data_IF_299186797004
#
_entry.id   IF_299186797004
#
_cell.length_a   1.000
_cell.length_b   1.000
_cell.length_c   1.000
_cell.angle_alpha   90.00
_cell.angle_beta   90.00
_cell.angle_gamma   90.00
#
_symmetry.space_group_name_H-M   'P 1'
#
loop_
_entity.id
_entity.type
_entity.pdbx_description
1 polymer ?
#
# COMPACT_ATOMS: atom_id res chain seq x y z
N UNK A 1 40.16 -12.58 -44.42
CA UNK A 1 38.89 -11.70 -44.35
C UNK A 1 37.90 -12.76 -43.71
N UNK A 2 37.82 -14.07 -43.68
CA UNK A 2 36.53 -14.65 -43.84
C UNK A 2 36.94 -15.13 -41.96
N UNK A 3 37.93 -15.61 -41.68
CA UNK A 3 38.62 -15.66 -40.31
C UNK A 3 37.86 -14.90 -39.48
N UNK A 4 37.81 -13.35 -39.39
CA UNK A 4 37.70 -12.32 -38.46
C UNK A 4 35.87 -12.31 -38.62
N UNK A 5 35.40 -13.01 -39.62
CA UNK A 5 33.91 -12.42 -39.61
C UNK A 5 33.45 -13.66 -38.56
N UNK A 6 33.82 -14.88 -38.64
CA UNK A 6 33.52 -15.56 -37.78
C UNK A 6 33.89 -15.69 -36.47
N UNK A 7 34.99 -15.29 -35.87
CA UNK A 7 35.30 -14.73 -34.91
C UNK A 7 34.24 -13.22 -34.13
N UNK A 8 34.12 -12.14 -35.22
CA UNK A 8 33.60 -11.23 -34.65
C UNK A 8 31.52 -11.78 -34.03
N UNK A 9 31.24 -12.88 -35.11
CA UNK A 9 30.12 -13.54 -34.65
C UNK A 9 30.10 -14.42 -33.63
N UNK A 10 31.00 -15.19 -33.29
CA UNK A 10 31.17 -16.41 -32.28
C UNK A 10 30.99 -15.01 -31.03
N UNK A 11 32.15 -14.28 -30.67
CA UNK A 11 31.91 -12.95 -29.89
C UNK A 11 30.29 -12.07 -29.50
N UNK A 12 30.15 -12.25 -30.83
CA UNK A 12 28.61 -11.45 -30.47
C UNK A 12 27.53 -12.27 -29.68
N UNK A 13 27.65 -13.75 -30.24
CA UNK A 13 26.44 -15.12 -29.57
C UNK A 13 27.58 -14.93 -27.98
N UNK A 14 28.58 -14.76 -27.77
CA UNK A 14 29.27 -15.09 -26.29
C UNK A 14 28.27 -13.82 -25.66
N UNK A 15 28.24 -12.50 -26.08
CA UNK A 15 27.73 -11.46 -25.43
C UNK A 15 26.12 -11.40 -25.35
N UNK A 16 25.66 -12.05 -26.41
CA UNK A 16 24.26 -12.17 -26.04
C UNK A 16 24.16 -13.25 -24.89
N UNK A 17 24.79 -14.20 -24.98
CA UNK A 17 24.48 -15.31 -23.98
C UNK A 17 25.18 -14.71 -22.27
N UNK A 18 26.09 -14.12 -22.54
CA UNK A 18 26.39 -13.85 -20.98
C UNK A 18 25.02 -12.35 -20.45
N UNK A 19 24.48 -11.69 -21.45
CA UNK A 19 23.42 -11.09 -21.12
C UNK A 19 22.36 -11.11 -20.24
N UNK A 20 21.71 -12.94 -21.43
CA UNK A 20 20.67 -13.65 -20.92
C UNK A 20 21.01 -14.26 -19.62
N UNK A 21 22.62 -14.57 -19.17
CA UNK A 21 22.92 -15.41 -18.01
C UNK A 21 22.88 -14.43 -16.92
N UNK A 22 23.18 -12.99 -17.06
CA UNK A 22 22.42 -12.00 -15.87
C UNK A 22 20.96 -11.42 -15.81
N UNK A 23 20.65 -11.87 -17.07
CA UNK A 23 19.10 -11.87 -16.63
C UNK A 23 18.82 -12.70 -15.64
N UNK A 24 18.91 -13.78 -16.04
CA UNK A 24 18.31 -15.14 -15.11
C UNK A 24 19.14 -14.86 -14.11
N UNK A 25 20.03 -14.84 -13.89
CA UNK A 25 20.84 -14.98 -12.95
C UNK A 25 20.07 -13.47 -11.65
N UNK A 26 19.53 -12.15 -12.26
CA UNK A 26 18.83 -11.46 -12.00
C UNK A 26 17.04 -11.45 -10.98
N UNK A 27 16.63 -12.61 -12.17
CA UNK A 27 15.27 -13.41 -11.93
C UNK A 27 15.84 -13.70 -10.79
N UNK A 28 16.46 -15.02 -11.04
CA UNK A 28 16.73 -15.85 -10.07
C UNK A 28 16.81 -15.36 -8.71
N UNK A 29 17.66 -14.65 -8.39
CA UNK A 29 18.27 -13.40 -7.29
C UNK A 29 17.39 -12.65 -6.93
N UNK A 30 16.45 -12.25 -7.48
CA UNK A 30 15.00 -11.73 -6.86
C UNK A 30 14.06 -12.57 -6.53
N UNK A 31 14.33 -14.04 -7.47
CA UNK A 31 13.21 -14.64 -6.96
C UNK A 31 13.47 -15.33 -5.34
N UNK A 32 14.72 -15.69 -4.95
CA UNK A 32 15.14 -16.03 -3.70
C UNK A 32 15.32 -14.77 -3.04
N UNK A 33 15.25 -13.54 -2.86
CA UNK A 33 14.97 -12.71 -2.19
C UNK A 33 13.43 -12.70 -1.67
N UNK A 34 13.23 -12.94 -2.61
CA UNK A 34 11.32 -12.21 -2.35
C UNK A 34 10.92 -13.79 -1.52
N UNK A 35 10.84 -15.00 -1.47
CA UNK A 35 11.11 -16.13 -0.78
C UNK A 35 11.21 -16.01 0.49
N UNK A 36 12.68 -15.71 0.69
CA UNK A 36 13.58 -14.88 2.25
C UNK A 36 12.23 -14.12 3.06
N UNK A 37 11.96 -12.87 2.03
CA UNK A 37 11.18 -11.94 2.76
C UNK A 37 9.68 -11.94 3.14
N UNK A 38 9.09 -12.92 2.03
CA UNK A 38 8.08 -13.80 2.49
C UNK A 38 8.09 -14.71 3.65
N UNK A 39 9.02 -15.48 3.78
CA UNK A 39 9.15 -16.33 5.15
C UNK A 39 9.68 -15.34 6.15
N UNK A 40 10.23 -14.11 6.21
CA UNK A 40 10.37 -13.56 7.35
C UNK A 40 9.20 -13.09 7.93
N UNK A 41 8.22 -12.31 6.62
CA UNK A 41 6.94 -11.93 7.35
C UNK A 41 5.91 -12.91 7.69
N UNK A 42 5.98 -13.92 7.63
CA UNK A 42 4.77 -14.85 8.13
C UNK A 42 6.37 -15.07 9.63
N UNK A 43 7.25 -15.58 9.41
CA UNK A 43 7.67 -15.59 10.82
C UNK A 43 7.43 -14.62 12.12
N UNK A 44 7.27 -13.12 11.70
CA UNK A 44 7.10 -11.93 12.48
C UNK A 44 5.35 -12.05 12.28
N UNK A 45 4.50 -12.61 12.07
CA UNK A 45 3.33 -12.67 12.23
C UNK A 45 3.22 -13.95 13.10
N UNK A 46 3.30 -15.11 12.92
CA UNK A 46 3.64 -15.93 13.99
C UNK A 46 4.24 -15.78 15.78
N UNK A 47 5.38 -14.68 15.25
CA UNK A 47 5.55 -14.11 16.65
C UNK A 47 4.48 -13.55 17.17
N UNK A 48 4.23 -12.71 16.50
CA UNK A 48 3.19 -11.58 16.88
C UNK A 48 1.98 -12.62 17.65
N UNK A 49 1.31 -13.62 16.82
CA UNK A 49 0.43 -14.95 17.67
C UNK A 49 0.81 -15.65 18.54
N UNK A 50 2.11 -15.76 18.90
CA UNK A 50 2.62 -16.04 20.30
C UNK A 50 3.22 -17.76 20.18
N UNK A 51 3.33 -17.78 18.16
CA UNK A 51 3.92 -19.07 18.10
C UNK A 51 5.37 -18.79 17.80
N UNK A 52 6.49 -19.06 18.68
CA UNK A 52 7.25 -18.92 18.73
C UNK A 52 8.14 -20.04 17.68
N UNK A 53 7.58 -21.27 17.95
CA UNK A 53 8.67 -22.63 17.28
C UNK A 53 8.39 -22.18 15.88
N UNK A 54 6.92 -21.70 15.40
CA UNK A 54 6.54 -21.56 13.65
C UNK A 54 7.23 -20.12 13.25
N UNK A 55 7.59 -19.46 14.03
CA UNK A 55 8.06 -18.11 14.23
C UNK A 55 10.33 -18.58 13.88
N UNK A 56 10.40 -18.83 14.44
CA UNK A 56 11.89 -19.44 14.19
C UNK A 56 12.14 -20.60 12.98
N UNK A 57 10.94 -21.58 13.24
CA UNK A 57 11.14 -22.80 11.47
C UNK A 57 11.46 -21.54 10.02
N UNK A 58 10.46 -20.92 10.15
CA UNK A 58 10.15 -19.82 9.07
C UNK A 58 11.64 -19.19 8.86
N UNK A 59 11.88 -18.63 9.73
CA UNK A 59 13.27 -17.50 9.64
C UNK A 59 14.45 -18.31 9.31
N UNK A 60 14.87 -19.70 9.91
CA UNK A 60 15.78 -20.46 9.54
C UNK A 60 15.74 -20.57 8.26
N UNK A 61 14.07 -21.23 7.39
CA UNK A 61 14.29 -21.01 6.27
C UNK A 61 14.44 -19.66 5.35
N UNK A 62 13.94 -18.71 5.62
CA UNK A 62 14.25 -17.27 5.28
C UNK A 62 15.88 -17.62 4.91
N UNK A 63 16.92 -17.66 5.84
CA UNK A 63 17.99 -17.66 5.73
C UNK A 63 18.78 -18.75 5.11
N UNK A 64 17.72 -19.97 4.73
CA UNK A 64 18.19 -21.12 3.85
C UNK A 64 18.21 -20.45 2.57
N UNK A 65 17.38 -19.52 2.13
CA UNK A 65 17.16 -18.72 0.70
C UNK A 65 18.58 -17.60 0.87
N UNK A 66 18.23 -16.51 1.65
CA UNK A 66 19.54 -15.45 1.83
C UNK A 66 19.58 -16.03 3.22
N UNK A 67 21.30 -15.77 3.19
CA UNK A 67 21.92 -16.29 4.79
C UNK A 67 22.34 -14.93 5.32
N UNK A 68 22.31 -13.87 4.37
CA UNK A 68 22.53 -12.12 5.13
C UNK A 68 21.50 -11.90 5.95
N UNK A 69 20.38 -12.57 5.26
CA UNK A 69 19.12 -11.57 5.11
C UNK A 69 18.41 -11.14 6.85
N UNK A 70 19.21 -9.95 7.01
CA UNK A 70 19.18 -8.79 8.48
C UNK A 70 17.93 -9.29 9.26
N UNK A 71 16.40 -9.11 9.09
CA UNK A 71 15.46 -9.59 9.77
C UNK A 71 15.11 -10.62 10.19
N UNK A 72 15.94 -12.17 9.11
CA UNK A 72 15.77 -13.31 10.01
C UNK A 72 16.77 -13.70 10.78
N UNK A 73 17.60 -12.74 10.73
CA UNK A 73 19.28 -12.73 11.56
C UNK A 73 18.45 -12.10 12.97
N UNK A 74 18.19 -11.27 12.93
CA UNK A 74 17.47 -10.72 14.09
C UNK A 74 16.40 -11.20 14.74
N UNK A 75 15.63 -11.60 14.61
CA UNK A 75 14.81 -12.88 14.65
C UNK A 75 15.15 -14.13 15.54
N UNK A 76 16.03 -14.81 15.13
CA UNK A 76 16.93 -15.55 15.14
C UNK A 76 17.71 -15.10 16.97
N UNK A 77 17.89 -13.69 16.89
CA UNK A 77 18.88 -13.50 17.82
C UNK A 77 18.33 -12.88 19.32
N UNK A 78 17.17 -12.52 18.86
CA UNK A 78 15.56 -12.37 19.80
C UNK A 78 15.33 -13.38 20.42
N UNK A 79 15.39 -14.60 19.84
CA UNK A 79 14.48 -16.02 20.38
C UNK A 79 15.68 -16.62 21.35
N UNK A 80 17.08 -16.57 21.20
CA UNK A 80 18.26 -16.87 21.66
C UNK A 80 18.28 -16.05 23.33
N UNK A 81 17.98 -14.50 23.18
CA UNK A 81 17.94 -13.83 24.34
C UNK A 81 16.63 -13.83 25.49
N UNK A 82 15.27 -14.10 25.22
CA UNK A 82 14.83 -14.08 25.65
C UNK A 82 13.95 -15.87 25.62
N UNK A 83 13.25 -16.18 27.22
CA UNK A 83 12.32 -17.47 26.97
C UNK A 83 10.95 -17.31 26.58
N UNK A 84 10.59 -15.74 26.12
CA UNK A 84 9.58 -15.17 25.70
C UNK A 84 10.09 -13.94 25.16
N UNK A 85 9.93 -14.19 23.90
CA UNK A 85 10.09 -12.71 22.98
C UNK A 85 8.67 -11.34 23.65
N UNK A 86 9.35 -10.50 23.68
CA UNK A 86 8.30 -9.48 24.23
C UNK A 86 7.90 -8.44 23.11
N UNK A 87 6.23 -8.27 23.33
CA UNK A 87 5.62 -7.69 22.24
C UNK A 87 6.79 -6.53 21.78
N UNK A 88 7.91 -5.96 22.65
CA UNK A 88 8.45 -4.64 22.11
C UNK A 88 9.24 -5.43 21.13
N UNK A 89 10.20 -6.58 21.37
CA UNK A 89 11.05 -7.42 20.34
C UNK A 89 10.22 -7.34 18.91
N UNK A 90 8.95 -7.79 18.85
CA UNK A 90 8.33 -8.05 17.55
C UNK A 90 8.26 -6.79 17.23
N UNK A 91 7.97 -5.62 17.64
CA UNK A 91 7.38 -4.06 17.33
C UNK A 91 8.47 -3.83 16.22
N UNK A 92 10.15 -4.19 17.02
CA UNK A 92 11.02 -3.35 16.55
C UNK A 92 11.20 -3.90 15.31
N UNK A 93 11.16 -5.54 15.14
CA UNK A 93 11.28 -6.87 14.06
C UNK A 93 10.69 -5.92 12.69
N UNK A 94 9.80 -5.90 12.80
CA UNK A 94 8.71 -5.29 12.47
C UNK A 94 9.02 -3.90 11.53
N UNK A 95 9.49 -3.35 11.94
CA UNK A 95 9.76 -2.29 11.38
C UNK A 95 11.61 -2.28 10.69
N UNK A 96 12.36 -3.22 10.88
CA UNK A 96 13.08 -3.56 10.26
C UNK A 96 13.29 -4.24 8.90
N UNK A 97 12.11 -5.05 8.94
CA UNK A 97 11.53 -5.93 8.34
C UNK A 97 10.64 -4.93 6.85
N UNK A 98 10.02 -3.73 7.34
CA UNK A 98 9.11 -2.85 6.83
C UNK A 98 10.29 -1.63 5.89
N UNK A 99 10.98 -1.45 6.74
CA UNK A 99 12.76 -0.87 6.15
C UNK A 99 13.21 -1.34 4.63
N UNK A 100 13.17 -2.66 4.98
CA UNK A 100 13.56 -3.71 3.79
C UNK A 100 12.75 -3.83 2.53
N UNK A 101 11.46 -3.91 3.14
CA UNK A 101 10.47 -3.73 1.84
C UNK A 101 10.03 -2.19 1.26
N UNK A 102 9.87 -1.42 1.91
CA UNK A 102 10.14 -0.28 1.06
C UNK A 102 11.27 -0.12 0.44
N UNK A 103 12.68 -0.33 0.69
CA UNK A 103 13.83 0.11 -0.16
C UNK A 103 13.38 -1.30 -1.44
N UNK A 104 12.72 -2.31 -1.29
CA UNK A 104 12.69 -2.96 -1.93
C UNK A 104 11.63 -2.84 -3.15
N UNK A 105 10.59 -2.17 -2.66
CA UNK A 105 9.77 -1.22 -3.54
C UNK A 105 9.83 -0.16 -4.27
N UNK A 106 10.84 0.85 -3.69
CA UNK A 106 11.31 1.94 -4.04
C UNK A 106 12.23 1.65 -5.55
N UNK A 107 12.83 0.71 -5.66
CA UNK A 107 13.31 -0.31 -6.48
C UNK A 107 12.32 -0.91 -7.48
N UNK A 108 11.40 -1.22 -7.10
CA UNK A 108 10.49 -1.62 -8.14
C UNK A 108 9.74 -0.61 -8.60
N UNK A 109 9.72 0.87 -8.49
CA UNK A 109 9.03 1.70 -8.83
C UNK A 109 9.50 2.47 -10.14
N UNK A 110 8.62 2.37 -11.04
CA UNK A 110 8.94 2.75 -12.63
C UNK A 110 8.26 4.52 -12.54
N UNK A 111 7.72 4.71 -11.84
CA UNK A 111 7.28 6.78 -12.31
C UNK A 111 8.49 7.34 -11.75
N UNK A 112 8.63 8.23 -12.82
CA UNK A 112 9.98 9.14 -12.45
C UNK A 112 9.41 10.31 -12.51
N UNK A 113 8.27 11.02 -12.28
CA UNK A 113 7.74 11.87 -12.05
C UNK A 113 6.66 12.18 -10.83
N UNK A 114 7.88 12.31 -9.88
CA UNK A 114 7.33 12.26 -8.59
C UNK A 114 7.86 13.00 -7.64
N UNK A 115 6.96 13.80 -7.13
CA UNK A 115 7.04 15.33 -6.31
C UNK A 115 6.49 15.10 -5.03
N UNK A 116 7.30 15.97 -4.07
CA UNK A 116 7.14 15.45 -3.01
C UNK A 116 8.07 14.03 -2.29
N UNK A 117 7.72 14.49 -1.11
CA UNK A 117 8.57 12.92 -0.37
C UNK A 117 7.64 12.48 0.95
N UNK A 118 6.87 11.65 1.02
CA UNK A 118 5.97 10.91 1.68
C UNK A 118 6.65 9.95 3.31
N UNK A 119 6.17 10.44 4.47
CA UNK A 119 6.44 9.70 5.37
C UNK A 119 6.16 7.91 5.19
N UNK A 120 6.82 7.18 5.14
CA UNK A 120 6.72 5.60 4.87
C UNK A 120 6.66 4.68 5.81
N UNK A 121 5.71 4.17 6.43
CA UNK A 121 5.55 3.03 7.60
C UNK A 121 5.10 1.90 7.17
N UNK A 122 4.83 1.64 5.37
CA UNK A 122 4.58 0.55 5.48
C UNK A 122 5.03 0.86 3.15
N UNK A 123 5.53 0.24 2.72
CA UNK A 123 6.08 0.01 1.21
C UNK A 123 4.79 0.76 0.27
N UNK A 124 5.22 1.37 -0.39
CA UNK A 124 4.55 2.12 -1.65
C UNK A 124 4.98 2.02 -2.51
N UNK A 125 4.07 1.16 -3.81
CA UNK A 125 4.77 1.17 -5.30
C UNK A 125 4.21 2.31 -6.14
N UNK A 126 5.25 3.32 -7.14
CA UNK A 126 5.17 4.16 -7.46
C UNK A 126 5.46 3.72 -9.21
N UNK A 127 4.42 3.73 -9.75
CA UNK A 127 3.90 3.82 -10.71
C UNK A 127 3.69 4.19 -12.47
N UNK A 128 4.30 3.95 -13.64
CA UNK A 128 2.93 4.57 -14.87
C UNK A 128 4.11 5.84 -15.44
N UNK A 129 3.77 6.95 -16.60
CA UNK A 129 4.43 7.53 -16.80
C UNK A 129 4.09 9.11 -16.67
N UNK A 130 2.88 9.02 -16.50
CA UNK A 130 2.07 10.67 -15.54
C UNK A 130 3.01 11.03 -13.96
N UNK A 131 1.84 11.85 -13.77
CA UNK A 131 2.77 12.39 -12.61
C UNK A 131 2.00 11.61 -10.82
N UNK A 132 2.85 11.97 -10.10
CA UNK A 132 2.63 11.49 -8.86
C UNK A 132 2.68 12.47 -7.72
N UNK A 133 2.11 13.45 -7.36
CA UNK A 133 2.62 14.86 -6.15
C UNK A 133 2.13 14.18 -5.38
N UNK A 134 3.21 14.15 -3.90
CA UNK A 134 2.19 14.88 -2.82
C UNK A 134 2.55 16.42 -1.92
N UNK A 135 1.78 16.48 -1.27
CA UNK A 135 1.76 17.74 -0.35
C UNK A 135 2.84 17.21 1.01
N UNK A 136 2.32 18.23 1.85
CA UNK A 136 3.54 18.29 3.16
C UNK A 136 2.88 17.66 4.61
N UNK A 137 3.60 16.53 4.77
CA UNK A 137 2.90 15.94 5.95
C UNK A 137 2.05 14.22 5.26
N UNK A 138 2.12 14.19 4.53
CA UNK A 138 1.83 12.78 3.74
C UNK A 138 2.82 11.58 4.89
N UNK A 139 1.54 10.38 5.23
CA UNK A 139 2.20 9.54 5.59
C UNK A 139 1.36 7.92 5.03
N UNK A 140 1.79 6.87 4.68
CA UNK A 140 1.43 5.58 4.06
C UNK A 140 1.72 4.60 5.53
N UNK A 141 0.81 4.35 5.67
CA UNK A 141 1.01 2.96 6.99
C UNK A 141 0.47 3.21 8.12
N UNK A 142 0.14 1.55 8.48
CA UNK A 142 -0.41 2.18 10.67
C UNK A 142 -0.29 0.74 11.25
N UNK A 143 0.74 0.91 11.75
CA UNK A 143 1.47 -0.42 12.32
C UNK A 143 0.87 -1.47 13.22
N UNK A 144 -0.52 -0.93 13.64
CA UNK A 144 -2.01 -1.44 14.38
C UNK A 144 -2.67 -1.69 13.53
N UNK A 145 -2.69 -1.59 12.45
CA UNK A 145 -3.99 -1.74 11.37
C UNK A 145 -3.48 -3.34 10.73
N UNK A 146 -4.76 -4.03 10.10
CA UNK A 146 -4.51 -4.89 9.56
C UNK A 146 -3.52 -4.66 8.13
N UNK A 147 -3.05 -5.47 7.33
CA UNK A 147 -1.88 -5.00 6.74
C UNK A 147 -0.81 -4.64 6.65
N UNK A 148 -0.20 -4.44 7.49
CA UNK A 148 0.60 -4.04 7.83
C UNK A 148 1.84 -4.35 7.06
N UNK A 149 1.69 -5.94 7.79
CA UNK A 149 3.27 -6.68 7.43
C UNK A 149 2.96 -7.40 6.21
N UNK A 150 1.97 -7.53 5.44
CA UNK A 150 1.83 -8.65 4.43
C UNK A 150 1.46 -7.65 3.29
N UNK A 151 0.89 -6.02 3.14
CA UNK A 151 1.09 -5.27 1.91
C UNK A 151 1.41 -4.44 1.82
N UNK A 152 1.45 -3.53 0.61
CA UNK A 152 1.83 -2.19 0.14
C UNK A 152 0.69 -1.36 0.03
N UNK A 153 0.98 0.25 -0.10
CA UNK A 153 0.31 0.86 -1.21
C UNK A 153 1.03 0.98 -2.51
N UNK A 154 -0.51 1.27 -3.51
CA UNK A 154 -0.12 1.22 -5.01
C UNK A 154 -0.94 2.62 -5.35
N UNK A 155 0.47 3.57 -6.09
CA UNK A 155 -0.16 4.57 -6.93
C UNK A 155 0.28 4.30 -8.06
N UNK A 156 -0.41 4.40 -9.20
CA UNK A 156 0.03 4.22 -10.88
C UNK A 156 -1.25 5.46 -11.49
N UNK A 157 -0.20 6.23 -12.25
CA UNK A 157 -0.36 7.20 -12.91
C UNK A 157 -0.34 6.74 -14.62
N UNK A 158 -0.74 6.08 -15.13
CA UNK A 158 -0.38 5.22 -16.15
C UNK A 158 0.06 5.90 -17.36
N UNK A 159 -0.61 6.94 -17.77
CA UNK A 159 -0.47 7.59 -19.13
C UNK A 159 0.19 9.34 -18.78
N UNK A 160 1.58 9.62 -19.84
CA UNK A 160 2.25 10.89 -19.59
C UNK A 160 0.94 11.88 -18.82
N UNK A 161 -0.16 12.39 -19.23
CA UNK A 161 -0.41 13.16 -18.93
C UNK A 161 -1.89 13.31 -17.90
N UNK A 162 -2.01 12.04 -17.34
CA UNK A 162 -2.52 11.33 -16.08
C UNK A 162 -1.88 12.27 -14.63
N UNK A 163 -2.62 12.52 -13.77
CA UNK A 163 -2.37 12.85 -12.60
C UNK A 163 -2.46 12.59 -11.00
N UNK A 164 -1.86 11.89 -10.50
CA UNK A 164 -2.63 11.87 -8.82
C UNK A 164 -1.59 12.86 -8.01
N UNK A 165 -2.35 13.81 -7.60
CA UNK A 165 -2.63 14.78 -6.52
C UNK A 165 -2.98 14.42 -5.43
N UNK A 166 -2.45 14.35 -4.18
CA UNK A 166 -2.74 14.55 -3.07
C UNK A 166 -2.03 15.65 -1.65
N UNK A 167 -3.41 16.46 -1.16
CA UNK A 167 -3.26 17.57 -0.31
C UNK A 167 -2.79 17.36 1.09
N UNK A 168 -1.99 18.11 1.76
CA UNK A 168 -1.14 18.43 3.00
C UNK A 168 -2.01 17.82 3.87
N UNK A 169 -0.73 17.16 4.64
CA UNK A 169 -1.86 16.77 5.92
C UNK A 169 -2.62 14.95 5.89
N UNK A 170 -2.55 14.36 5.00
CA UNK A 170 -2.96 13.18 4.87
C UNK A 170 -2.79 12.12 4.86
N UNK A 171 -3.65 11.48 5.60
CA UNK A 171 -3.14 9.75 5.96
C UNK A 171 -3.79 8.78 5.32
N UNK A 172 -2.82 7.98 4.75
CA UNK A 172 -3.48 6.41 4.31
C UNK A 172 -3.19 5.42 5.27
N UNK A 173 -4.03 4.61 5.55
CA UNK A 173 -3.30 3.14 6.36
C UNK A 173 -3.18 2.21 5.30
N UNK A 174 -3.40 1.16 5.47
CA UNK A 174 -2.27 0.18 5.06
C UNK A 174 -2.77 -0.60 3.59
N UNK A 175 -2.27 -0.81 2.89
CA UNK A 175 -2.89 -1.50 1.56
C UNK A 175 -3.95 -0.45 0.40
N UNK A 176 -3.56 1.28 0.65
CA UNK A 176 -4.50 1.45 0.03
C UNK A 176 -3.96 1.48 -1.88
N UNK A 177 -4.81 1.83 -2.65
CA UNK A 177 -4.61 1.33 -3.83
C UNK A 177 -5.53 2.85 -4.79
N UNK A 178 -4.56 3.88 -5.03
CA UNK A 178 -4.58 4.80 -6.19
C UNK A 178 -4.23 4.17 -7.48
N UNK A 179 -5.34 4.56 -8.28
CA UNK A 179 -5.31 3.74 -9.90
C UNK A 179 -5.68 4.99 -11.12
N UNK A 180 -5.36 5.46 -11.48
CA UNK A 180 -5.71 6.68 -12.47
C UNK A 180 -5.02 6.26 -14.04
N UNK A 181 -5.97 6.04 -14.67
CA UNK A 181 -5.38 5.54 -15.92
C UNK A 181 -5.39 6.61 -17.32
N UNK A 182 -6.37 7.83 -17.05
CA UNK A 182 -6.48 9.15 -17.47
C UNK A 182 -6.56 10.29 -17.17
N UNK A 183 -8.16 10.47 -16.80
CA UNK A 183 -8.47 11.87 -16.25
C UNK A 183 -7.67 12.34 -14.95
N UNK A 184 -7.19 11.34 -14.26
CA UNK A 184 -6.43 11.51 -12.92
C UNK A 184 -7.35 11.87 -11.64
N UNK A 185 -6.55 12.00 -10.48
CA UNK A 185 -7.41 11.49 -8.89
C UNK A 185 -6.44 12.57 -8.16
N UNK A 186 -7.77 13.39 -7.47
CA UNK A 186 -7.22 14.39 -6.88
C UNK A 186 -7.76 14.43 -5.36
N UNK A 187 -6.77 14.40 -4.70
CA UNK A 187 -7.51 14.28 -3.10
C UNK A 187 -7.10 15.56 -2.58
N UNK A 188 -7.88 16.21 -1.43
CA UNK A 188 -7.51 17.51 -0.50
C UNK A 188 -6.50 17.18 0.57
N UNK A 189 -6.13 17.88 1.38
CA UNK A 189 -5.98 18.34 2.98
C UNK A 189 -6.72 17.54 3.90
N UNK A 190 -6.26 17.41 4.96
CA UNK A 190 -6.39 16.86 6.48
C UNK A 190 -7.44 15.47 6.02
N UNK A 191 -6.63 14.79 5.11
CA UNK A 191 -7.95 13.23 4.63
C UNK A 191 -7.58 12.17 5.50
N UNK A 192 -8.22 11.10 5.82
CA UNK A 192 -7.75 10.05 6.23
C UNK A 192 -8.34 8.73 5.61
N UNK A 193 -7.65 7.72 4.84
CA UNK A 193 -8.11 6.44 4.77
C UNK A 193 -7.70 5.61 5.53
N UNK A 194 -9.12 4.66 5.32
CA UNK A 194 -8.60 3.51 5.80
C UNK A 194 -8.32 2.29 5.11
N UNK A 195 -8.13 1.21 6.21
CA UNK A 195 -7.32 0.29 5.06
C UNK A 195 -7.80 -0.46 4.25
N UNK A 196 -6.97 -1.04 3.03
CA UNK A 196 -7.30 -1.29 2.06
C UNK A 196 -8.86 -0.29 0.71
N UNK A 197 -8.36 1.32 1.39
CA UNK A 197 -9.08 1.89 0.48
C UNK A 197 -8.78 1.71 -1.19
N UNK A 198 -9.49 1.78 -2.05
CA UNK A 198 -9.32 1.53 -3.62
C UNK A 198 -10.31 3.46 -3.93
N UNK A 199 -9.34 3.81 -5.04
CA UNK A 199 -9.83 4.74 -5.97
C UNK A 199 -9.15 4.65 -7.30
N UNK A 200 -10.34 5.07 -8.25
CA UNK A 200 -10.26 4.55 -9.64
C UNK A 200 -10.92 5.46 -10.60
N UNK A 201 -10.13 6.10 -11.67
CA UNK A 201 -10.35 7.05 -12.67
C UNK A 201 -10.57 6.39 -13.59
N UNK A 202 -11.18 5.11 -14.09
CA UNK A 202 -11.16 4.11 -14.93
C UNK A 202 -12.02 3.11 -14.64
N UNK A 203 -12.40 2.45 -16.10
CA UNK A 203 -13.13 1.06 -16.16
C UNK A 203 -12.43 0.02 -16.29
N UNK A 204 -10.89 0.65 -16.78
CA UNK A 204 -9.93 -0.16 -17.17
C UNK A 204 -10.14 -1.19 -18.68
N UNK A 205 -11.08 -1.38 -19.08
CA UNK A 205 -11.99 -1.80 -20.43
C UNK A 205 -12.65 -1.41 -20.38
N UNK A 206 -13.14 -1.39 -22.24
CA UNK A 206 -14.53 -0.82 -22.64
C UNK A 206 -15.45 -2.05 -22.14
N UNK A 207 -16.95 -1.28 -21.76
CA UNK A 207 -17.63 -1.70 -21.05
C UNK A 207 -18.54 -2.88 -22.27
N UNK A 208 -18.33 -2.10 -23.43
CA UNK A 208 -18.98 -2.58 -24.76
C UNK A 208 -18.77 -3.79 -25.11
N UNK A 209 -19.15 -5.06 -24.79
CA UNK A 209 -18.53 -6.92 -24.99
C UNK A 209 -18.15 -6.85 -26.13
N UNK A 210 -18.31 -6.19 -27.28
CA UNK A 210 -17.50 -6.24 -28.71
C UNK A 210 -16.40 -5.45 -28.63
N UNK A 211 -15.76 -4.96 -27.92
CA UNK A 211 -14.76 -4.13 -27.59
C UNK A 211 -13.80 -4.09 -26.47
N UNK A 212 -14.09 -4.98 -25.42
CA UNK A 212 -13.67 -5.34 -23.97
C UNK A 212 -12.21 -5.43 -23.99
N UNK A 213 -11.61 -5.90 -25.40
CA UNK A 213 -10.32 -6.13 -25.51
C UNK A 213 -9.24 -5.05 -26.74
N UNK A 214 -10.28 -4.12 -27.09
CA UNK A 214 -9.88 -3.25 -28.60
C UNK A 214 -10.45 -1.80 -28.02
N UNK A 215 -11.33 -1.66 -27.17
CA UNK A 215 -11.61 -0.52 -27.32
C UNK A 215 -10.92 0.17 -25.85
N UNK A 216 -11.05 1.93 -25.93
CA UNK A 216 -10.68 2.87 -24.94
C UNK A 216 -11.16 2.61 -23.95
N UNK A 217 -11.03 2.52 -22.78
CA UNK A 217 -11.95 2.67 -21.64
C UNK A 217 -11.90 4.18 -21.18
N UNK A 218 -13.14 4.18 -20.71
CA UNK A 218 -13.76 5.36 -20.35
C UNK A 218 -13.32 5.67 -18.83
N UNK A 219 -12.48 7.07 -18.79
CA UNK A 219 -11.75 7.71 -17.75
C UNK A 219 -12.67 8.93 -17.45
N UNK A 220 -12.75 9.13 -15.91
CA UNK A 220 -13.75 10.30 -15.53
C UNK A 220 -12.73 10.51 -14.36
N UNK A 221 -12.40 11.96 -13.80
CA UNK A 221 -11.96 12.32 -12.95
C UNK A 221 -12.93 12.03 -11.53
N UNK A 222 -11.70 11.86 -10.44
CA UNK A 222 -12.13 11.42 -9.29
C UNK A 222 -11.27 13.00 -8.46
N UNK A 223 -12.49 13.94 -7.47
CA UNK A 223 -12.19 14.44 -6.84
C UNK A 223 -12.77 14.05 -5.25
N UNK A 224 -11.72 13.89 -4.47
CA UNK A 224 -11.84 14.15 -2.43
C UNK A 224 -11.69 15.15 -2.25
N UNK A 225 -12.19 15.96 -1.46
CA UNK A 225 -12.33 17.63 -0.86
C UNK A 225 -11.18 16.97 0.41
N UNK A 226 -11.64 18.40 1.57
CA UNK A 226 -10.78 18.51 2.52
C UNK A 226 -11.43 18.24 3.77
N UNK A 227 -10.64 17.14 4.59
CA UNK A 227 -10.91 16.76 5.99
C UNK A 227 -11.90 16.05 5.81
N UNK A 228 -11.93 15.19 4.33
CA UNK A 228 -12.53 13.50 4.42
C UNK A 228 -12.01 12.31 4.88
N UNK A 229 -12.73 11.68 5.28
CA UNK A 229 -12.91 9.99 6.16
C UNK A 229 -13.28 9.34 5.59
N UNK A 230 -12.42 8.06 4.99
CA UNK A 230 -12.71 7.07 3.87
C UNK A 230 -12.58 6.02 4.87
N UNK A 231 -13.72 5.15 5.05
CA UNK A 231 -13.43 3.98 5.54
C UNK A 231 -12.79 2.60 5.32
N UNK A 232 -12.25 1.97 6.18
CA UNK A 232 -11.73 0.45 5.54
C UNK A 232 -12.18 -0.07 4.36
N UNK A 233 -12.00 -0.74 3.29
CA UNK A 233 -12.40 -1.39 1.92
C UNK A 233 -13.65 -1.01 1.71
N UNK A 234 -13.24 0.46 1.43
CA UNK A 234 -14.08 1.53 0.63
C UNK A 234 -13.34 1.66 -1.05
N UNK A 235 -14.36 1.19 -2.03
CA UNK A 235 -13.90 1.59 -3.31
C UNK A 235 -14.59 2.82 -3.87
N UNK A 236 -14.37 3.67 -4.56
CA UNK A 236 -14.50 4.90 -5.27
C UNK A 236 -14.19 5.27 -6.79
N UNK A 237 -14.95 4.91 -7.18
CA UNK A 237 -15.07 5.08 -9.04
C UNK A 237 -15.04 6.25 -9.50
N UNK A 238 -14.62 6.00 -10.91
CA UNK A 238 -14.71 7.32 -11.73
C UNK A 238 -15.68 8.13 -11.88
N UNK A 239 -15.15 9.53 -12.02
CA UNK A 239 -16.00 10.74 -12.22
C UNK A 239 -16.83 10.96 -10.76
N UNK A 240 -16.52 10.07 -9.51
CA UNK A 240 -17.11 10.25 -8.17
C UNK A 240 -16.37 11.95 -7.99
N UNK A 241 -17.11 13.13 -7.26
CA UNK A 241 -16.67 13.68 -6.10
C UNK A 241 -17.14 13.76 -4.95
N UNK A 242 -16.66 13.57 -3.90
CA UNK A 242 -16.31 13.50 -2.25
C UNK A 242 -16.52 14.93 -1.85
N UNK A 243 -17.39 15.49 -1.32
CA UNK A 243 -16.80 17.20 -0.58
C UNK A 243 -16.96 16.81 0.67
N UNK A 244 -16.00 18.30 0.86
CA UNK A 244 -15.25 18.23 2.44
C UNK A 244 -16.16 18.09 3.20
N UNK A 245 -15.66 17.28 4.38
CA UNK A 245 -15.93 17.03 5.84
C UNK A 245 -17.11 15.83 5.65
N UNK A 246 -16.74 15.06 4.72
CA UNK A 246 -17.63 14.04 4.46
C UNK A 246 -16.65 12.61 5.39
N UNK A 247 -17.78 11.62 5.42
CA UNK A 247 -17.31 10.58 6.21
C UNK A 247 -18.14 9.32 5.17
N UNK A 248 -17.29 8.60 4.67
CA UNK A 248 -17.94 7.14 4.20
C UNK A 248 -17.65 5.94 5.01
N UNK A 249 -18.22 5.61 5.15
CA UNK A 249 -18.70 4.13 5.99
C UNK A 249 -17.57 3.01 5.08
N UNK A 250 -16.87 1.88 6.22
CA UNK A 250 -16.58 1.13 5.98
C UNK A 250 -16.77 0.03 4.46
N UNK A 251 -16.01 -0.40 4.03
CA UNK A 251 -16.93 -1.58 3.10
C UNK A 251 -17.98 -0.86 1.81
N UNK A 252 -18.21 0.51 1.41
CA UNK A 252 -18.37 0.85 0.81
C UNK A 252 -17.67 1.18 -0.65
N UNK A 253 -19.31 1.10 -1.48
CA UNK A 253 -18.85 1.42 -3.41
C UNK A 253 -19.32 2.67 -3.63
N UNK A 254 -18.59 3.75 -3.91
CA UNK A 254 -19.42 5.06 -3.90
C UNK A 254 -19.15 4.89 -5.92
N UNK A 255 -20.21 4.70 -6.29
CA UNK A 255 -20.80 5.05 -7.55
C UNK A 255 -21.25 6.78 -8.13
N UNK A 256 -21.77 7.17 -7.37
CA UNK A 256 -22.36 8.94 -7.17
C UNK A 256 -21.73 9.70 -6.36
N UNK A 257 -21.51 10.98 -6.94
CA UNK A 257 -20.90 12.10 -5.78
C UNK A 257 -21.91 12.30 -4.83
N UNK A 258 -20.74 12.29 -3.63
CA UNK A 258 -21.45 12.82 -2.18
C UNK A 258 -21.36 14.03 -2.21
N UNK A 259 -22.11 14.77 -1.67
CA UNK A 259 -22.34 16.43 -0.94
C UNK A 259 -21.11 16.11 0.32
N UNK A 260 -20.34 17.88 0.47
CA UNK A 260 -20.01 18.16 1.71
C UNK A 260 -20.77 17.86 3.33
N UNK A 261 -20.06 17.67 4.17
CA UNK A 261 -20.64 17.13 5.44
C UNK A 261 -21.78 16.47 5.44
N UNK A 262 -21.87 15.43 4.92
CA UNK A 262 -22.37 14.05 4.85
C UNK A 262 -22.09 12.76 5.39
N UNK A 263 -22.91 12.12 6.22
CA UNK A 263 -22.09 10.69 6.67
C UNK A 263 -23.10 9.49 5.05
N UNK A 264 -22.05 9.43 4.88
CA UNK A 264 -22.72 8.24 3.46
C UNK A 264 -22.04 6.42 3.73
N UNK A 265 -22.80 5.54 3.28
CA UNK A 265 -22.21 4.03 3.23
C UNK A 265 -22.95 3.33 2.71
N UNK A 266 -22.26 1.92 2.12
CA UNK A 266 -23.37 1.18 2.03
C UNK A 266 -23.33 0.69 0.24
N UNK A 267 -23.41 -0.31 -0.36
CA UNK A 267 -22.80 -0.33 -1.37
C UNK A 267 -23.93 -0.57 -2.37
N UNK A 268 -24.40 0.04 -3.18
CA UNK A 268 -23.72 1.14 -3.43
C UNK A 268 -24.67 2.41 -2.39
N UNK A 269 -23.17 3.43 -2.38
CA UNK A 269 -22.89 4.15 -1.32
C UNK A 269 -24.37 5.08 -1.66
N UNK A 270 -24.92 5.57 -0.57
CA UNK A 270 -25.57 6.59 -0.35
C UNK A 270 -25.66 7.30 1.04
N UNK A 271 -26.31 8.69 1.28
CA UNK A 271 -25.78 9.62 1.91
C UNK A 271 -27.21 8.80 3.15
N UNK A 272 -26.27 8.93 4.22
CA UNK A 272 -27.09 8.21 5.39
C UNK A 272 -28.07 9.57 6.10
N UNK A 273 -27.28 10.63 6.77
CA UNK A 273 -27.28 11.77 7.37
C UNK A 273 -26.74 12.43 6.85
N UNK A 274 -26.67 14.27 7.63
CA UNK A 274 -25.63 15.18 7.25
C UNK A 274 -24.99 15.33 8.80
N UNK A 275 -23.83 15.56 8.87
CA UNK A 275 -22.91 15.77 9.97
C UNK A 275 -23.49 16.90 11.03
N UNK A 276 -23.72 16.61 12.34
CA UNK A 276 -24.29 17.70 13.05
C UNK A 276 -23.18 18.12 14.08
N UNK A 277 -22.88 19.06 14.95
CA UNK A 277 -22.07 19.68 15.61
C UNK A 277 -21.39 18.50 17.03
N UNK A 278 -23.02 18.09 17.07
CA UNK A 278 -23.03 16.86 18.26
C UNK A 278 -21.95 15.76 18.05
N UNK A 279 -21.66 15.88 15.99
CA UNK A 279 -20.65 14.60 16.37
C UNK A 279 -19.11 14.74 17.19
N UNK A 280 -18.73 15.77 17.34
CA UNK A 280 -17.50 16.29 18.00
C UNK A 280 -17.67 16.08 19.05
N UNK A 281 -18.26 15.55 19.49
CA UNK A 281 -18.18 15.71 21.56
C UNK A 281 -18.54 13.93 22.01
N UNK A 282 -18.93 12.82 21.19
CA UNK A 282 -19.51 11.55 22.02
C UNK A 282 -17.81 10.86 21.95
N UNK A 283 -16.78 11.46 22.04
CA UNK A 283 -15.60 10.33 22.24
C UNK A 283 -15.20 11.13 23.97
N UNK A 284 -16.03 12.00 24.37
CA UNK A 284 -15.34 12.07 25.90
C UNK A 284 -16.62 11.50 26.86
N UNK A 285 -17.46 11.08 26.12
CA UNK A 285 -18.63 10.43 27.18
C UNK A 285 -18.75 9.74 27.74
N UNK A 286 -18.03 8.29 27.59
CA UNK A 286 -18.25 6.65 27.23
C UNK A 286 -16.54 6.37 28.38
N UNK A 287 -15.80 7.26 28.40
CA UNK A 287 -14.92 7.09 29.56
C UNK A 287 -15.17 7.84 31.04
N UNK A 288 -15.92 8.70 31.27
CA UNK A 288 -16.96 9.17 32.20
C UNK A 288 -17.64 8.41 32.92
N UNK A 289 -18.09 7.42 32.42
CA UNK A 289 -19.70 6.23 32.97
C UNK A 289 -18.44 5.06 33.77
N UNK A 290 -17.84 4.54 32.90
CA UNK A 290 -17.15 3.31 33.45
C UNK A 290 -15.77 3.63 34.86
N UNK A 291 -16.08 4.67 35.11
CA UNK A 291 -14.94 5.07 36.24
C UNK A 291 -16.06 4.98 37.53
N UNK A 292 -17.15 4.64 37.48
CA UNK A 292 -17.80 4.86 38.46
C UNK A 292 -18.97 3.84 38.82
N UNK A 293 -18.16 2.43 38.81
CA UNK A 293 -19.15 1.28 39.18
C UNK A 293 -17.84 0.08 40.34
N UNK A 294 -16.70 0.53 40.55
CA UNK A 294 -15.52 -0.11 41.00
C UNK A 294 -15.54 0.91 42.66
N UNK A 295 -16.65 0.83 43.82
CA UNK A 295 -16.39 1.43 44.49
C UNK A 295 -18.19 1.28 45.35
N UNK A 296 -17.83 -0.15 46.30
CA UNK A 296 -18.45 -0.66 47.50
C UNK A 296 -19.08 -1.67 47.42
N UNK A 297 -18.55 -2.58 48.59
CA UNK A 297 -18.43 -4.17 49.00
C UNK A 297 -17.46 -4.72 49.84
#
# INVERSE_FOLDING_TARGET
MLARGEELFALGRLAAARHELEQLRLVTQNSIRVHAQVLTDLAVIAARDGDTAEALALARQALVHQPDHQPALELLALSEQTDHASVGDADALSDELQKSRIEQFDRLSTCRQVIGMPERAQPVLLLGDGRISFGESIRFGWRRSPGFLDRYSYLEATHPDTHIAIGDNTFFNNGVSLRAEGAGITIGADCLFGWSVEILDSDFHDLHPRRRNTGTPVTKPVTIGDNVFVGAHTTVMKGVAIGADTVVGACSVVLHSLPAGVVAGGNPARVIRELEETDAASARSTLASASRSHGHG
#
